data_IF_758934286551
#
_entry.id   IF_758934286551
#
_cell.length_a   1.000
_cell.length_b   1.000
_cell.length_c   1.000
_cell.angle_alpha   90.00
_cell.angle_beta   90.00
_cell.angle_gamma   90.00
#
_symmetry.space_group_name_H-M   'P 1'
#
loop_
_entity.id
_entity.type
_entity.pdbx_description
1 polymer ?
#
# COMPACT_ATOMS: atom_id res chain seq x y z
N UNK A 1 20.64 11.58 15.30
CA UNK A 1 19.84 10.24 15.23
C UNK A 1 18.14 10.71 16.09
N UNK A 2 18.92 10.01 17.53
CA UNK A 2 17.82 10.33 18.65
C UNK A 2 16.80 11.73 17.73
N UNK A 3 17.16 12.77 17.93
CA UNK A 3 16.59 14.45 16.99
C UNK A 3 15.85 13.90 15.90
N UNK A 4 16.80 13.33 15.05
CA UNK A 4 15.64 12.86 13.80
C UNK A 4 14.93 12.01 14.27
N UNK A 5 14.64 11.10 14.76
CA UNK A 5 13.48 10.04 15.21
C UNK A 5 12.57 11.00 16.07
N UNK A 6 12.84 11.40 16.97
CA UNK A 6 11.66 12.29 17.54
C UNK A 6 11.02 13.08 16.78
N UNK A 7 11.50 14.20 15.91
CA UNK A 7 11.05 14.87 14.73
C UNK A 7 10.14 14.05 14.05
N UNK A 8 10.38 13.37 13.23
CA UNK A 8 9.90 11.97 12.46
C UNK A 8 8.44 11.16 13.29
N UNK A 9 8.53 10.79 14.35
CA UNK A 9 7.93 10.28 15.57
C UNK A 9 6.68 11.63 15.74
N UNK A 10 7.47 12.59 16.07
CA UNK A 10 6.65 14.29 16.26
C UNK A 10 5.50 14.13 14.94
N UNK A 11 5.90 14.23 14.18
CA UNK A 11 5.26 15.00 12.47
C UNK A 11 4.49 13.61 12.00
N UNK A 12 4.55 12.29 12.78
CA UNK A 12 3.04 11.44 12.38
C UNK A 12 2.35 11.92 12.86
N UNK A 13 2.38 11.56 14.67
CA UNK A 13 0.91 12.17 15.47
C UNK A 13 0.07 13.16 14.41
N UNK A 14 0.46 14.76 14.23
CA UNK A 14 -0.43 15.59 13.88
C UNK A 14 -1.03 14.63 12.46
N UNK A 15 -0.42 14.34 11.66
CA UNK A 15 -0.95 13.31 10.12
C UNK A 15 -2.35 12.80 10.48
N UNK A 16 -2.20 11.91 11.65
CA UNK A 16 -2.73 10.57 11.84
C UNK A 16 -4.29 11.54 12.79
N UNK A 17 -4.03 12.68 13.38
CA UNK A 17 -5.02 13.56 14.16
C UNK A 17 -5.52 14.11 12.75
N UNK A 18 -5.24 14.38 12.00
CA UNK A 18 -5.60 15.34 10.73
C UNK A 18 -6.32 14.09 10.08
N UNK A 19 -6.12 12.71 9.82
CA UNK A 19 -6.75 11.87 9.06
C UNK A 19 -7.75 11.35 9.44
N UNK A 20 -7.77 11.21 10.55
CA UNK A 20 -8.46 10.33 11.45
C UNK A 20 -9.95 11.78 11.57
N UNK A 21 -9.32 12.90 11.41
CA UNK A 21 -10.43 14.37 11.55
C UNK A 21 -11.12 14.01 10.23
N UNK A 22 -10.34 14.04 9.07
CA UNK A 22 -11.18 13.88 7.75
C UNK A 22 -11.79 12.89 7.88
N UNK A 23 -11.62 11.53 8.08
CA UNK A 23 -12.39 10.22 7.99
C UNK A 23 -13.57 10.39 9.27
N UNK A 24 -13.80 10.96 10.06
CA UNK A 24 -14.73 11.23 11.06
C UNK A 24 -15.97 12.08 9.92
N UNK A 25 -14.87 13.31 9.70
CA UNK A 25 -16.35 14.24 8.63
C UNK A 25 -16.58 13.30 7.63
N UNK A 26 -15.89 13.04 7.11
CA UNK A 26 -16.26 12.45 5.45
C UNK A 26 -17.09 11.38 5.50
N UNK A 27 -17.42 10.39 6.47
CA UNK A 27 -18.04 9.52 6.54
C UNK A 27 -19.69 10.35 7.40
N UNK A 28 -19.43 11.53 7.79
CA UNK A 28 -20.65 12.19 7.89
C UNK A 28 -21.56 12.89 6.84
N UNK A 29 -20.65 13.38 5.89
CA UNK A 29 -21.60 13.70 4.61
C UNK A 29 -21.49 12.56 4.08
N UNK A 30 -21.67 11.47 3.92
CA UNK A 30 -22.18 10.58 3.40
C UNK A 30 -23.86 10.42 4.15
N UNK A 31 -24.64 10.61 2.43
CA UNK A 31 -26.36 10.63 3.06
C UNK A 31 -26.87 9.20 3.78
N UNK A 32 -27.66 9.62 4.97
CA UNK A 32 -28.06 8.38 5.41
C UNK A 32 -27.90 7.82 6.94
N UNK A 33 -29.07 8.25 7.63
CA UNK A 33 -28.91 7.62 9.27
C UNK A 33 -28.24 6.31 9.30
N UNK A 34 -26.71 6.06 10.13
CA UNK A 34 -26.82 4.87 10.87
C UNK A 34 -27.47 4.10 11.61
N UNK A 35 -28.78 4.67 12.46
CA UNK A 35 -29.30 3.88 13.46
C UNK A 35 -30.41 4.02 12.60
N UNK A 36 -31.04 4.40 11.45
CA UNK A 36 -31.90 3.49 10.38
C UNK A 36 -31.17 2.51 9.90
N UNK A 37 -30.30 2.55 9.05
CA UNK A 37 -29.69 1.42 8.63
C UNK A 37 -29.58 0.45 9.36
N UNK A 38 -29.00 0.48 11.12
CA UNK A 38 -29.09 -0.67 11.56
C UNK A 38 -30.27 -1.55 11.99
N UNK A 39 -31.85 -0.52 11.86
CA UNK A 39 -32.60 -0.84 12.38
C UNK A 39 -33.75 -1.49 11.10
N UNK A 40 -33.12 -1.48 9.87
CA UNK A 40 -33.65 -1.34 8.87
C UNK A 40 -35.09 -0.75 8.35
N UNK A 41 -35.66 -1.50 7.50
CA UNK A 41 -36.88 -0.64 6.94
C UNK A 41 -38.39 -0.53 7.66
N UNK A 42 -37.79 -2.11 9.14
CA UNK A 42 -38.94 -1.84 9.76
C UNK A 42 -39.19 -1.39 10.87
N UNK A 43 -38.34 -0.51 11.16
CA UNK A 43 -37.99 0.22 12.50
C UNK A 43 -38.92 1.57 12.90
N UNK A 44 -39.32 1.18 14.08
CA UNK A 44 -40.61 2.22 14.57
C UNK A 44 -39.43 3.83 14.78
N UNK A 45 -40.31 4.64 15.08
CA UNK A 45 -39.68 5.93 15.31
C UNK A 45 -39.06 6.39 16.87
N UNK A 46 -40.05 5.25 17.61
CA UNK A 46 -39.68 5.11 19.27
C UNK A 46 -38.04 4.49 19.44
N UNK A 47 -37.45 3.28 18.39
CA UNK A 47 -36.48 2.40 18.76
C UNK A 47 -35.47 3.60 17.75
N UNK A 48 -35.66 3.70 17.07
CA UNK A 48 -34.76 4.39 15.99
C UNK A 48 -34.29 6.03 17.17
N UNK A 49 -34.95 6.47 17.71
CA UNK A 49 -34.65 7.74 19.01
C UNK A 49 -33.37 7.21 19.65
N UNK A 50 -34.29 5.75 20.61
CA UNK A 50 -33.29 5.58 21.55
C UNK A 50 -32.39 4.89 20.81
N UNK A 51 -32.47 4.14 19.63
CA UNK A 51 -30.42 3.68 19.20
C UNK A 51 -29.89 5.15 18.97
N UNK A 52 -30.64 6.26 18.44
CA UNK A 52 -29.63 7.27 18.39
C UNK A 52 -29.05 8.11 19.53
N UNK A 53 -29.57 7.54 20.71
CA UNK A 53 -29.40 7.80 21.49
C UNK A 53 -28.12 7.11 22.28
N UNK A 54 -28.63 5.69 21.63
CA UNK A 54 -27.38 4.92 22.27
C UNK A 54 -26.33 5.09 21.82
N UNK A 55 -26.39 5.54 20.57
CA UNK A 55 -25.14 5.79 19.87
C UNK A 55 -24.11 6.95 20.03
N UNK A 56 -25.09 8.24 20.54
CA UNK A 56 -24.30 9.38 20.86
C UNK A 56 -24.42 10.44 19.58
N UNK A 57 -25.24 9.95 18.77
CA UNK A 57 -25.60 10.56 17.52
C UNK A 57 -26.55 12.04 18.04
N UNK A 58 -27.32 12.08 18.90
CA UNK A 58 -27.96 13.07 19.55
C UNK A 58 -26.72 14.46 20.00
N UNK A 59 -25.30 13.64 20.19
CA UNK A 59 -24.28 15.20 20.96
C UNK A 59 -24.12 16.22 19.99
N UNK A 60 -23.42 16.83 20.19
CA UNK A 60 -22.60 17.60 19.00
C UNK A 60 -21.68 16.96 18.63
N UNK A 61 -20.99 17.42 17.69
CA UNK A 61 -19.91 16.95 16.63
C UNK A 61 -18.67 16.89 17.21
N UNK A 62 -18.77 17.83 18.24
CA UNK A 62 -17.12 17.06 18.65
C UNK A 62 -17.03 16.57 19.80
N UNK A 63 -18.31 16.69 20.35
CA UNK A 63 -18.56 15.48 21.36
C UNK A 63 -18.39 14.22 20.93
N UNK A 64 -18.91 14.02 19.88
CA UNK A 64 -19.27 12.92 18.63
C UNK A 64 -17.63 11.92 18.80
N UNK A 65 -16.88 13.17 18.14
CA UNK A 65 -15.17 13.11 17.47
C UNK A 65 -14.91 12.20 19.10
N UNK A 66 -14.94 13.58 19.81
CA UNK A 66 -14.14 12.96 21.48
C UNK A 66 -14.47 12.09 21.91
N UNK A 67 -15.63 11.38 21.89
CA UNK A 67 -16.00 10.02 22.39
C UNK A 67 -15.46 8.73 21.31
N UNK A 68 -15.84 9.26 20.11
CA UNK A 68 -15.50 8.20 18.93
C UNK A 68 -13.64 7.81 18.89
N UNK A 69 -12.97 9.03 19.46
CA UNK A 69 -11.51 9.20 19.15
C UNK A 69 -11.08 8.37 20.62
N UNK A 70 -12.09 8.45 21.66
CA UNK A 70 -11.64 7.62 22.46
C UNK A 70 -11.25 6.10 22.91
N UNK A 71 -12.55 5.76 21.93
CA UNK A 71 -12.95 3.92 21.76
C UNK A 71 -11.62 3.72 20.94
N UNK A 72 -11.46 4.75 19.52
CA UNK A 72 -10.20 4.24 18.50
C UNK A 72 -8.87 4.32 19.32
N UNK A 73 -8.56 4.80 20.32
CA UNK A 73 -7.40 4.82 20.96
C UNK A 73 -7.38 3.49 21.75
N UNK A 74 -8.70 3.01 22.49
CA UNK A 74 -8.33 1.91 22.98
C UNK A 74 -8.65 0.38 21.83
N UNK A 75 -8.37 0.46 21.32
CA UNK A 75 -8.54 -0.29 19.51
C UNK A 75 -10.00 -1.06 19.67
N UNK A 76 -10.80 -0.14 19.95
CA UNK A 76 -12.61 -0.57 19.36
C UNK A 76 -12.58 0.65 18.72
N UNK A 77 -12.91 -0.74 17.49
CA UNK A 77 -13.24 0.41 15.66
C UNK A 77 -14.81 0.12 15.60
N UNK A 78 -15.94 -0.24 16.53
CA UNK A 78 -17.10 -0.82 16.47
C UNK A 78 -17.20 -2.05 16.16
N UNK A 79 -18.52 -2.19 15.78
CA UNK A 79 -18.87 -3.41 15.21
C UNK A 79 -19.36 -2.90 13.52
N UNK A 80 -19.42 -3.91 13.01
CA UNK A 80 -19.55 -3.78 11.48
C UNK A 80 -21.46 -3.99 11.26
N UNK A 81 -22.30 -2.79 10.73
CA UNK A 81 -23.70 -2.93 10.64
C UNK A 81 -24.02 -4.33 9.91
N UNK A 82 -23.43 -4.36 8.91
CA UNK A 82 -23.73 -5.41 8.11
C UNK A 82 -23.49 -6.69 8.47
N UNK A 83 -22.47 -7.45 8.94
CA UNK A 83 -22.06 -8.48 9.45
C UNK A 83 -22.38 -8.64 11.11
N UNK A 84 -22.02 -7.12 11.81
CA UNK A 84 -22.40 -7.86 13.43
C UNK A 84 -20.61 -7.83 14.08
N UNK A 85 -19.91 -8.37 13.40
CA UNK A 85 -18.58 -8.78 13.69
C UNK A 85 -17.58 -7.43 13.85
N UNK A 86 -16.57 -7.58 14.56
CA UNK A 86 -15.85 -6.15 15.39
C UNK A 86 -15.00 -5.80 14.05
N UNK A 87 -15.06 -4.90 14.14
CA UNK A 87 -14.38 -4.09 12.90
C UNK A 87 -12.85 -4.45 12.41
N UNK A 88 -11.80 -4.04 14.37
CA UNK A 88 -10.72 -4.76 14.48
C UNK A 88 -10.34 -6.04 13.81
N UNK A 89 -11.58 -6.89 14.19
CA UNK A 89 -11.21 -8.00 13.78
C UNK A 89 -11.21 -8.70 12.53
N UNK A 90 -12.07 -7.92 11.44
CA UNK A 90 -12.13 -8.08 10.71
C UNK A 90 -11.62 -7.36 9.61
N UNK A 91 -10.59 -6.55 9.92
CA UNK A 91 -9.39 -5.43 9.48
C UNK A 91 -8.37 -6.22 9.14
N UNK A 92 -8.06 -6.73 10.61
CA UNK A 92 -6.66 -7.58 10.54
C UNK A 92 -6.62 -8.79 10.03
N UNK A 93 -7.87 -9.62 9.45
CA UNK A 93 -7.94 -10.92 9.07
C UNK A 93 -7.85 -10.30 7.67
N UNK A 94 -8.16 -9.23 6.96
CA UNK A 94 -8.26 -8.95 5.58
C UNK A 94 -7.05 -8.43 5.20
N UNK A 95 -6.68 -7.77 6.07
CA UNK A 95 -4.81 -6.72 5.86
C UNK A 95 -4.00 -8.25 5.94
N UNK A 96 -3.93 -9.56 6.61
CA UNK A 96 -3.08 -10.38 6.31
C UNK A 96 -3.29 -10.92 4.76
N UNK A 97 -4.30 -11.30 4.16
CA UNK A 97 -4.55 -11.53 2.98
C UNK A 97 -3.83 -10.28 2.10
N UNK A 98 -4.07 -9.30 2.15
CA UNK A 98 -3.72 -8.06 1.53
C UNK A 98 -2.23 -8.13 1.39
N UNK A 99 -1.25 -8.54 2.59
CA UNK A 99 0.00 -8.26 3.10
C UNK A 99 0.42 -9.70 1.67
N UNK A 100 0.06 -10.70 2.00
CA UNK A 100 0.49 -12.09 1.31
C UNK A 100 0.56 -11.78 -0.09
N UNK A 101 -0.22 -10.37 -0.70
CA UNK A 101 0.52 -10.58 -2.12
C UNK A 101 0.89 -8.99 -2.53
N UNK A 102 0.74 -7.75 -1.56
CA UNK A 102 1.40 -6.94 -1.74
C UNK A 102 2.74 -7.25 -1.69
N UNK A 103 3.28 -7.31 -0.37
CA UNK A 103 4.67 -7.65 -0.05
C UNK A 103 5.41 -8.28 -0.35
N UNK A 104 5.50 -9.84 -1.16
CA UNK A 104 6.24 -10.19 -2.28
C UNK A 104 6.16 -9.52 -3.57
N UNK A 105 4.85 -8.81 -4.74
CA UNK A 105 5.03 -7.85 -5.24
C UNK A 105 5.88 -7.04 -5.52
N UNK A 106 6.07 -6.46 -4.37
CA UNK A 106 6.47 -5.24 -4.23
C UNK A 106 8.11 -5.64 -3.72
N UNK A 107 8.26 -7.06 -3.05
CA UNK A 107 9.57 -7.41 -2.95
C UNK A 107 10.36 -7.93 -4.41
N UNK A 108 9.77 -8.51 -5.26
CA UNK A 108 9.86 -9.38 -6.32
C UNK A 108 10.39 -7.88 -7.59
N UNK A 109 9.42 -7.14 -7.77
CA UNK A 109 9.73 -5.91 -8.61
C UNK A 109 10.41 -5.26 -8.35
N UNK A 110 10.65 -5.00 -6.29
CA UNK A 110 12.84 -4.49 -6.00
C UNK A 110 13.58 -5.19 -6.78
N UNK A 111 13.82 -7.05 -6.40
CA UNK A 111 15.03 -7.85 -6.88
C UNK A 111 15.30 -7.41 -8.23
N UNK A 112 14.08 -7.34 -9.00
CA UNK A 112 13.99 -7.23 -11.07
C UNK A 112 14.66 -5.80 -11.24
N UNK A 113 13.43 -4.88 -11.03
CA UNK A 113 13.76 -3.41 -11.33
C UNK A 113 15.00 -2.58 -10.90
N UNK A 114 15.37 -3.04 -9.56
CA UNK A 114 16.62 -2.33 -9.13
C UNK A 114 17.75 -2.65 -9.82
N UNK A 115 18.56 -4.19 -10.24
CA UNK A 115 19.28 -4.97 -11.12
C UNK A 115 19.41 -3.74 -12.41
N UNK A 116 17.90 -4.27 -12.96
CA UNK A 116 17.61 -3.86 -14.26
C UNK A 116 17.94 -2.03 -14.85
N UNK A 117 17.42 -1.40 -13.59
CA UNK A 117 17.57 0.20 -13.71
C UNK A 117 18.78 0.36 -13.66
N UNK A 118 19.60 -0.34 -12.36
CA UNK A 118 21.46 0.37 -13.20
C UNK A 118 21.93 -0.65 -13.63
N UNK A 119 21.25 -1.46 -14.60
CA UNK A 119 22.01 -1.74 -15.50
C UNK A 119 21.73 -0.87 -16.97
N UNK A 120 20.43 -0.15 -17.14
CA UNK A 120 20.08 0.85 -17.80
C UNK A 120 20.93 2.08 -17.69
N UNK A 121 21.29 2.30 -16.49
CA UNK A 121 21.84 3.39 -16.35
C UNK A 121 23.43 3.09 -16.45
N UNK A 122 23.85 2.16 -16.19
CA UNK A 122 25.37 1.89 -16.71
C UNK A 122 25.44 1.91 -18.56
N UNK A 123 24.05 1.16 -18.97
CA UNK A 123 24.20 1.05 -20.66
C UNK A 123 23.61 2.59 -21.21
N UNK A 124 23.36 3.72 -20.69
CA UNK A 124 22.95 4.74 -21.18
C UNK A 124 23.16 5.13 -22.47
N UNK A 125 22.07 5.16 -23.11
CA UNK A 125 22.19 5.72 -24.80
C UNK A 125 21.98 4.52 -25.67
N UNK A 126 22.88 3.24 -24.82
CA UNK A 126 22.19 1.91 -25.41
C UNK A 126 21.22 1.16 -25.95
N UNK A 127 20.86 0.72 -27.18
CA UNK A 127 19.74 -0.31 -27.04
C UNK A 127 18.91 -1.02 -26.01
N UNK A 128 20.07 -1.61 -25.25
CA UNK A 128 19.38 -2.04 -23.86
C UNK A 128 18.94 -1.16 -22.80
N UNK A 129 19.38 -0.08 -23.08
CA UNK A 129 18.52 0.64 -22.21
C UNK A 129 17.25 1.35 -22.69
N UNK A 130 17.41 2.06 -23.83
CA UNK A 130 16.45 2.37 -25.01
C UNK A 130 15.02 1.36 -24.76
N UNK A 131 15.73 -0.55 -24.65
CA UNK A 131 14.49 -1.51 -24.36
C UNK A 131 14.06 -1.27 -22.95
N UNK A 132 14.98 -1.13 -22.28
CA UNK A 132 14.54 -1.58 -20.80
C UNK A 132 13.28 -0.55 -20.32
N UNK A 133 13.97 1.13 -20.33
CA UNK A 133 13.17 1.99 -20.06
C UNK A 133 11.56 2.19 -20.93
N UNK A 134 11.58 2.07 -22.19
CA UNK A 134 10.49 1.63 -22.95
C UNK A 134 9.61 0.36 -22.77
N UNK A 135 10.23 -0.87 -21.99
CA UNK A 135 9.38 -1.67 -21.42
C UNK A 135 8.82 -1.46 -20.20
N UNK A 136 9.88 -0.36 -19.41
CA UNK A 136 8.78 -0.35 -17.88
C UNK A 136 7.81 0.76 -18.32
N UNK A 137 8.23 1.82 -19.43
CA UNK A 137 7.02 2.83 -19.66
C UNK A 137 6.21 2.05 -20.25
N UNK A 138 5.98 1.31 -20.86
CA UNK A 138 4.46 -0.03 -21.59
C UNK A 138 3.92 -0.41 -20.31
N UNK A 139 5.00 -1.08 -18.96
CA UNK A 139 4.04 -1.59 -18.65
C UNK A 139 3.33 -0.45 -17.17
N UNK A 140 3.86 0.56 -17.55
CA UNK A 140 3.24 1.95 -16.38
C UNK A 140 2.05 2.57 -17.33
N UNK A 141 2.31 2.51 -18.43
CA UNK A 141 1.18 2.80 -19.29
C UNK A 141 -0.17 1.78 -19.62
N UNK A 142 0.21 0.81 -18.81
CA UNK A 142 -1.29 -0.16 -18.50
C UNK A 142 -1.88 -0.25 -17.33
N UNK A 143 -2.92 -0.16 -16.64
CA UNK A 143 -3.91 0.23 -15.64
C UNK A 143 -3.11 -1.74 -14.95
N UNK A 144 -3.16 -1.45 -13.93
CA UNK A 144 -2.80 -2.89 -13.28
C UNK A 144 -3.66 -3.66 -13.42
N UNK A 145 -5.51 -3.25 -13.05
CA UNK A 145 -6.25 -4.06 -13.35
C UNK A 145 -6.09 -4.47 -14.53
N UNK A 146 -5.56 -3.90 -15.73
CA UNK A 146 -6.32 -4.66 -17.17
C UNK A 146 -5.03 -5.16 -17.40
N UNK A 147 -3.72 -5.49 -16.72
CA UNK A 147 -2.79 -6.12 -16.72
C UNK A 147 -3.57 -7.28 -15.84
N UNK A 148 -4.16 -7.44 -15.04
CA UNK A 148 -5.06 -8.26 -14.31
C UNK A 148 -5.66 -9.43 -15.45
N UNK A 149 -6.61 -8.98 -15.59
CA UNK A 149 -7.86 -8.97 -16.65
C UNK A 149 -7.04 -9.87 -17.84
N UNK A 150 -5.79 -9.21 -18.91
CA UNK A 150 -5.62 -9.88 -19.73
C UNK A 150 -4.62 -11.48 -18.79
N UNK A 151 -3.82 -10.98 -17.77
CA UNK A 151 -3.39 -12.55 -17.33
C UNK A 151 -3.99 -13.72 -16.68
N UNK A 152 -5.28 -13.43 -16.30
CA UNK A 152 -6.84 -14.07 -15.89
C UNK A 152 -7.22 -14.47 -17.25
N UNK A 153 -7.43 -13.92 -18.44
CA UNK A 153 -7.46 -14.07 -19.68
C UNK A 153 -6.63 -15.42 -20.30
N UNK A 154 -5.29 -15.12 -20.34
CA UNK A 154 -4.58 -15.76 -20.81
C UNK A 154 -4.09 -16.87 -20.22
N UNK A 155 -3.95 -17.07 -19.20
CA UNK A 155 -3.10 -18.09 -17.87
C UNK A 155 -4.21 -19.16 -17.55
N UNK A 156 -5.14 -18.01 -17.30
CA UNK A 156 -6.21 -19.22 -16.28
C UNK A 156 -7.08 -19.70 -17.12
N UNK A 157 -7.72 -18.49 -18.27
CA UNK A 157 -9.01 -18.92 -19.22
C UNK A 157 -8.39 -19.58 -20.19
N UNK A 158 -7.61 -19.47 -20.65
CA UNK A 158 -6.94 -19.83 -22.42
C UNK A 158 -5.96 -21.39 -22.24
N UNK A 159 -5.42 -21.01 -21.13
CA UNK A 159 -4.15 -22.01 -21.23
C UNK A 159 -4.93 -22.92 -20.24
N UNK A 160 -5.45 -22.70 -18.86
CA UNK A 160 -6.01 -23.47 -18.00
C UNK A 160 -5.07 -23.94 -17.13
N UNK A 161 -4.06 -22.58 -16.55
CA UNK A 161 -2.68 -22.98 -15.79
C UNK A 161 -2.73 -22.84 -14.13
N UNK A 162 -4.15 -21.89 -13.85
CA UNK A 162 -4.39 -21.51 -13.10
C UNK A 162 -5.80 -21.10 -12.81
N UNK A 163 -5.94 -20.97 -11.38
CA UNK A 163 -7.60 -20.96 -11.37
C UNK A 163 -8.53 -19.68 -11.49
N UNK A 164 -9.43 -19.31 -11.61
CA UNK A 164 -9.86 -18.16 -12.42
C UNK A 164 -10.43 -17.16 -10.82
N UNK A 165 -11.26 -18.45 -10.36
CA UNK A 165 -12.22 -17.41 -8.71
C UNK A 165 -11.99 -17.95 -7.77
N UNK A 166 -11.57 -17.77 -6.86
CA UNK A 166 -11.51 -18.42 -5.33
C UNK A 166 -9.94 -17.68 -4.55
N UNK A 167 -10.11 -18.50 -3.47
CA UNK A 167 -8.83 -17.89 -2.39
C UNK A 167 -8.77 -19.15 -1.81
N UNK A 168 -7.21 -19.33 -1.53
CA UNK A 168 -7.25 -20.27 -0.20
C UNK A 168 -6.17 -19.88 0.75
N UNK A 169 -6.44 -19.87 1.93
CA UNK A 169 -5.31 -19.22 2.96
C UNK A 169 -4.19 -20.08 3.15
N UNK A 170 -3.17 -19.45 2.82
CA UNK A 170 -1.58 -20.25 3.23
C UNK A 170 -1.45 -21.37 4.47
N UNK A 171 -2.15 -21.09 5.43
CA UNK A 171 -1.99 -22.16 6.49
C UNK A 171 -3.12 -23.13 6.32
N UNK A 172 -4.05 -23.33 5.54
CA UNK A 172 -4.68 -24.33 4.77
C UNK A 172 -3.92 -25.13 3.73
N UNK A 173 -3.79 -24.58 2.74
CA UNK A 173 -2.77 -25.03 1.73
C UNK A 173 -1.72 -24.64 1.05
N UNK A 174 -0.77 -24.56 1.55
CA UNK A 174 0.28 -23.69 0.73
C UNK A 174 0.61 -23.88 -0.85
N UNK A 175 0.49 -24.91 -1.39
CA UNK A 175 0.44 -25.48 -2.80
C UNK A 175 -0.58 -24.69 -3.71
N UNK A 176 -1.81 -25.10 -3.09
CA UNK A 176 -3.10 -24.44 -3.88
C UNK A 176 -2.97 -22.78 -3.14
N UNK A 177 -2.64 -22.10 -2.52
CA UNK A 177 -2.53 -21.08 -2.08
C UNK A 177 -1.66 -20.08 -2.84
N UNK A 178 -0.81 -20.50 -3.35
CA UNK A 178 0.34 -20.46 -4.24
C UNK A 178 -0.45 -20.11 -5.39
N UNK A 179 -1.23 -21.09 -6.18
CA UNK A 179 -1.72 -21.11 -7.65
C UNK A 179 -2.57 -19.88 -7.83
N UNK A 180 -3.56 -19.58 -6.73
CA UNK A 180 -4.57 -18.31 -6.37
C UNK A 180 -3.85 -16.80 -6.33
N UNK A 181 -2.58 -17.23 -5.80
CA UNK A 181 -1.60 -15.91 -5.16
C UNK A 181 -0.38 -15.71 -6.79
N UNK A 182 -0.37 -15.93 -7.59
CA UNK A 182 0.70 -16.50 -9.11
C UNK A 182 0.64 -15.11 -9.53
N UNK A 183 -1.07 -15.30 -9.98
CA UNK A 183 -1.11 -14.19 -10.90
C UNK A 183 -1.72 -12.59 -10.17
N UNK A 184 -2.34 -12.43 -9.21
CA UNK A 184 -2.40 -10.36 -8.80
C UNK A 184 -0.85 -10.44 -8.23
N UNK A 185 0.12 -11.53 -7.77
CA UNK A 185 1.38 -10.96 -7.27
C UNK A 185 1.95 -10.78 -8.72
N UNK A 186 1.98 -11.27 -9.62
CA UNK A 186 2.89 -11.14 -10.96
C UNK A 186 1.94 -9.84 -11.81
N UNK A 187 0.76 -9.21 -11.64
CA UNK A 187 0.42 -8.14 -11.89
C UNK A 187 0.62 -6.93 -11.32
N UNK A 188 0.72 -7.05 -9.75
CA UNK A 188 1.25 -5.95 -8.90
C UNK A 188 3.24 -5.71 -9.44
N UNK A 189 3.41 -7.02 -9.61
CA UNK A 189 5.57 -7.35 -9.54
C UNK A 189 5.04 -6.08 -11.17
N UNK A 190 4.70 -6.86 -12.25
CA UNK A 190 4.62 -6.27 -13.37
C UNK A 190 4.68 -4.49 -13.47
N UNK A 191 3.39 -3.96 -12.87
CA UNK A 191 2.79 -2.60 -13.04
C UNK A 191 4.21 -1.64 -11.95
N UNK A 192 4.95 -2.12 -10.82
CA UNK A 192 5.82 -1.74 -10.32
C UNK A 192 7.05 -1.98 -10.64
N UNK A 193 7.39 -2.76 -11.44
CA UNK A 193 8.86 -2.77 -11.92
C UNK A 193 9.02 -1.22 -12.68
N UNK A 194 7.48 -0.83 -13.17
CA UNK A 194 8.11 -0.29 -14.32
C UNK A 194 8.61 1.33 -13.77
N UNK A 195 7.96 1.40 -12.22
CA UNK A 195 7.94 2.44 -11.40
C UNK A 195 9.24 2.78 -10.66
N UNK A 196 9.61 1.44 -10.26
CA UNK A 196 11.25 1.07 -9.53
C UNK A 196 12.30 0.95 -10.48
N UNK A 197 12.14 1.15 -11.83
CA UNK A 197 13.09 0.92 -12.61
C UNK A 197 13.65 2.31 -13.49
N UNK A 198 12.97 2.65 -13.49
CA UNK A 198 13.20 4.35 -13.85
C UNK A 198 13.68 5.21 -12.57
N UNK A 199 13.14 4.95 -11.55
CA UNK A 199 13.85 5.70 -10.46
C UNK A 199 14.96 5.21 -10.40
N UNK A 200 15.07 4.42 -9.93
CA UNK A 200 16.55 3.38 -9.92
C UNK A 200 17.61 3.76 -11.21
N UNK A 201 17.20 3.56 -11.94
CA UNK A 201 17.77 4.49 -13.33
C UNK A 201 17.96 5.81 -13.41
N UNK A 202 17.38 6.42 -12.95
CA UNK A 202 17.68 8.36 -12.37
C UNK A 202 18.91 8.41 -11.60
N UNK A 203 18.01 8.02 -10.34
CA UNK A 203 19.12 7.86 -9.45
C UNK A 203 20.73 7.66 -9.37
N UNK A 204 20.68 6.28 -10.15
CA UNK A 204 21.90 5.49 -10.23
C UNK A 204 22.80 6.38 -11.59
N UNK A 205 21.82 7.63 -12.28
CA UNK A 205 22.56 7.71 -13.66
C UNK A 205 23.17 9.18 -12.65
N UNK A 206 22.49 10.01 -12.04
CA UNK A 206 23.28 10.90 -11.14
C UNK A 206 24.07 10.56 -10.33
N UNK A 207 24.46 9.34 -9.83
CA UNK A 207 25.33 9.07 -8.54
C UNK A 207 26.85 9.07 -9.56
N UNK A 208 26.30 8.08 -10.77
CA UNK A 208 27.66 7.97 -11.92
C UNK A 208 28.34 9.17 -12.10
N UNK A 209 27.68 10.43 -11.66
CA UNK A 209 28.43 11.65 -12.35
C UNK A 209 29.24 12.17 -11.39
N UNK A 210 28.97 11.93 -9.77
CA UNK A 210 29.58 11.86 -8.94
C UNK A 210 31.13 12.40 -9.21
N UNK A 211 32.32 12.80 -8.30
CA UNK A 211 33.75 12.96 -8.43
C UNK A 211 34.25 11.75 -8.03
N UNK A 212 33.60 11.49 -6.87
CA UNK A 212 34.19 9.79 -6.12
C UNK A 212 34.08 8.62 -7.10
N UNK A 213 33.37 8.84 -7.78
CA UNK A 213 32.90 7.42 -8.93
C UNK A 213 33.90 7.71 -10.09
N UNK A 214 34.24 9.11 -10.24
CA UNK A 214 35.69 9.43 -11.57
C UNK A 214 36.71 9.14 -10.52
N UNK A 215 37.17 9.47 -9.60
CA UNK A 215 38.14 8.65 -8.43
C UNK A 215 38.26 7.38 -8.75
N UNK A 216 37.20 6.53 -8.22
CA UNK A 216 37.03 5.08 -8.19
C UNK A 216 37.27 4.34 -9.27
N UNK A 217 37.13 4.97 -10.75
CA UNK A 217 37.35 4.66 -11.95
C UNK A 217 38.87 5.25 -12.26
N UNK A 218 39.27 6.02 -11.62
CA UNK A 218 40.78 6.81 -12.00
C UNK A 218 42.40 5.74 -11.60
N UNK A 219 41.03 5.24 -10.25
CA UNK A 219 42.03 3.89 -9.62
C UNK A 219 41.95 2.75 -9.95
N UNK A 220 41.33 2.70 -11.48
CA UNK A 220 41.27 1.00 -12.27
C UNK A 220 40.55 -0.10 -11.52
N UNK A 221 39.77 0.45 -10.91
CA UNK A 221 38.30 -0.59 -10.36
C UNK A 221 37.59 -1.30 -11.43
N UNK A 222 37.04 -2.06 -12.20
CA UNK A 222 36.30 -2.56 -12.60
C UNK A 222 34.74 -1.98 -12.45
N UNK A 223 34.37 -1.88 -13.70
CA UNK A 223 33.27 -1.27 -13.75
C UNK A 223 31.58 -1.59 -12.81
N UNK A 224 31.53 -3.39 -12.91
CA UNK A 224 31.29 -4.00 -11.57
C UNK A 224 31.11 -3.78 -10.50
N UNK A 225 32.82 -3.35 -9.91
CA UNK A 225 32.91 -2.65 -8.80
C UNK A 225 32.30 -1.53 -8.22
N UNK A 226 32.71 -0.45 -9.91
CA UNK A 226 32.22 0.87 -9.51
C UNK A 226 30.79 0.87 -9.00
N UNK A 227 29.90 -0.38 -10.08
CA UNK A 227 28.40 -0.22 -9.79
C UNK A 227 28.13 -0.54 -8.56
N UNK A 228 28.54 -1.92 -7.73
CA UNK A 228 28.21 -2.73 -6.97
C UNK A 228 28.26 -1.94 -5.63
N UNK A 229 29.68 -1.53 -5.64
CA UNK A 229 30.44 -1.45 -4.36
C UNK A 229 30.51 0.43 -3.96
N UNK A 230 30.17 1.64 -5.42
CA UNK A 230 30.13 2.76 -4.66
C UNK A 230 29.01 3.74 -5.30
N UNK A 231 28.16 2.64 -6.41
CA UNK A 231 27.37 3.44 -6.71
C UNK A 231 26.02 3.19 -6.22
N UNK A 232 25.47 1.95 -6.45
CA UNK A 232 24.44 1.13 -5.67
C UNK A 232 23.90 1.79 -4.12
N UNK A 233 25.15 1.83 -3.14
CA UNK A 233 24.69 2.42 -1.70
C UNK A 233 24.13 3.69 -1.75
N UNK A 234 24.34 4.49 -2.54
CA UNK A 234 24.12 5.74 -2.62
C UNK A 234 22.91 6.87 -3.88
N UNK A 235 22.69 5.70 -4.77
CA UNK A 235 21.61 5.97 -5.64
C UNK A 235 20.61 5.09 -5.16
N UNK A 236 20.50 4.21 -3.95
CA UNK A 236 19.32 2.77 -3.56
C UNK A 236 18.55 4.33 -2.76
N UNK A 237 18.94 4.91 -1.78
CA UNK A 237 17.81 5.97 -1.25
C UNK A 237 17.08 6.50 -1.88
N UNK A 238 16.87 7.31 -3.30
CA UNK A 238 15.58 8.06 -3.78
C UNK A 238 14.73 6.66 -3.77
N UNK A 239 15.33 5.22 -4.51
CA UNK A 239 14.38 4.11 -4.66
C UNK A 239 13.95 3.41 -3.59
N UNK A 240 14.67 3.63 -2.18
CA UNK A 240 14.18 2.91 -0.88
C UNK A 240 13.05 4.13 -0.41
N UNK A 241 12.79 5.71 -0.57
CA UNK A 241 11.95 6.26 -0.31
C UNK A 241 10.72 6.35 -1.04
N UNK A 242 10.90 5.82 -2.79
CA UNK A 242 9.65 5.24 -3.64
C UNK A 242 9.06 4.17 -2.78
N UNK A 243 9.84 2.97 -2.74
CA UNK A 243 9.09 1.86 -2.16
C UNK A 243 8.46 1.89 -0.81
N UNK A 244 8.26 2.72 0.20
CA UNK A 244 7.56 3.51 1.24
C UNK A 244 6.35 4.01 0.29
N UNK A 245 6.35 4.58 -0.66
CA UNK A 245 5.10 5.47 -1.28
C UNK A 245 4.31 4.49 -1.90
N UNK A 246 5.07 3.64 -2.56
CA UNK A 246 4.38 2.22 -3.36
C UNK A 246 3.84 1.79 -2.42
N UNK A 247 4.16 1.21 -1.26
CA UNK A 247 3.77 0.07 -0.25
C UNK A 247 2.49 0.77 0.81
N UNK A 248 2.26 1.84 0.34
CA UNK A 248 1.61 2.94 1.29
C UNK A 248 0.54 3.32 0.42
N UNK A 249 0.35 3.69 -0.85
CA UNK A 249 -0.43 3.51 -1.99
C UNK A 249 -1.39 2.08 -2.38
N UNK A 250 -0.04 1.14 -2.18
CA UNK A 250 -0.69 -0.23 -2.35
C UNK A 250 -2.09 -1.08 -1.68
N UNK A 251 -1.64 -0.65 -0.50
CA UNK A 251 -2.32 -0.60 0.81
C UNK A 251 -4.15 0.03 0.55
N UNK A 252 -4.05 1.12 -0.14
CA UNK A 252 -5.20 2.15 -0.42
C UNK A 252 -5.76 1.58 -1.88
N UNK A 253 -4.88 0.99 -2.81
CA UNK A 253 -4.90 0.94 -4.28
C UNK A 253 -5.28 -0.48 -4.69
N UNK A 254 -5.17 -1.66 -4.02
CA UNK A 254 -4.97 -3.11 -3.86
C UNK A 254 -6.41 -3.61 -3.85
N UNK A 255 -7.19 -2.53 -3.44
CA UNK A 255 -8.93 -3.00 -3.80
C UNK A 255 -9.08 -3.44 -5.26
N UNK A 256 -8.81 -2.87 -6.34
CA UNK A 256 -9.41 -3.31 -7.75
C UNK A 256 -8.47 -4.58 -8.42
N UNK A 257 -7.41 -5.10 -7.82
CA UNK A 257 -6.78 -5.94 -7.66
C UNK A 257 -7.73 -7.18 -7.03
N UNK A 258 -7.75 -7.36 -5.78
CA UNK A 258 -8.04 -7.62 -4.91
C UNK A 258 -10.12 -8.17 -5.14
N UNK A 259 -10.58 -7.15 -6.48
CA UNK A 259 -11.97 -7.67 -6.83
C UNK A 259 -11.94 -8.23 -8.26
N UNK A 260 -10.52 -7.94 -8.86
CA UNK A 260 -10.52 -8.56 -10.20
C UNK A 260 -10.12 -9.82 -10.12
N UNK A 261 -9.34 -10.49 -8.93
CA UNK A 261 -8.94 -11.72 -8.55
C UNK A 261 -9.97 -12.90 -7.60
N UNK A 262 -11.02 -11.80 -7.59
CA UNK A 262 -12.16 -12.02 -6.10
C UNK A 262 -11.51 -12.49 -4.67
N UNK A 263 -10.60 -12.42 -4.44
CA UNK A 263 -9.23 -12.11 -3.11
C UNK A 263 -10.07 -11.69 -2.22
N UNK A 264 -10.12 -11.70 -0.82
CA UNK A 264 -10.91 -11.09 0.22
C UNK A 264 -10.30 -10.08 0.97
N UNK A 265 -9.41 -9.79 0.54
CA UNK A 265 -8.62 -8.71 0.85
C UNK A 265 -9.20 -7.35 1.65
N UNK A 266 -8.40 -6.90 2.30
CA UNK A 266 -8.77 -5.16 2.76
C UNK A 266 -9.18 -4.85 2.08
N UNK A 267 -8.78 -4.38 0.50
CA UNK A 267 -9.37 -3.15 -0.34
C UNK A 267 -10.44 -3.58 -0.34
N UNK A 268 -10.75 -5.14 -1.15
CA UNK A 268 -12.31 -4.88 -1.66
C UNK A 268 -13.09 -4.90 -0.06
N UNK A 269 -12.50 -5.06 0.94
CA UNK A 269 -13.49 -5.23 2.49
C UNK A 269 -13.91 -3.98 2.33
N UNK A 270 -13.06 -2.66 2.46
CA UNK A 270 -13.20 -1.27 1.90
C UNK A 270 -14.29 -0.92 0.96
N UNK A 271 -14.37 -1.65 0.12
CA UNK A 271 -15.38 -1.19 -1.13
C UNK A 271 -16.32 -2.13 -0.89
N UNK A 272 -16.55 -3.27 -0.22
CA UNK A 272 -17.85 -3.73 0.24
C UNK A 272 -18.58 -3.00 1.04
N UNK A 273 -17.80 -2.78 2.02
CA UNK A 273 -18.36 -1.78 3.36
C UNK A 273 -19.20 -0.39 2.65
N UNK A 274 -18.32 0.49 1.35
CA UNK A 274 -19.05 1.50 1.28
C UNK A 274 -20.10 1.36 -0.01
N UNK A 275 -20.23 0.31 -0.55
CA UNK A 275 -21.29 -0.05 -1.37
C UNK A 275 -22.65 -0.26 0.39
N UNK A 276 -22.14 -1.04 1.21
CA UNK A 276 -23.01 -1.72 2.25
C UNK A 276 -23.75 -0.68 3.22
N UNK A 277 -22.95 0.80 3.06
CA UNK A 277 -23.04 1.83 3.79
C UNK A 277 -22.58 1.78 5.23
N UNK A 278 -21.55 0.54 5.52
CA UNK A 278 -20.79 -0.29 7.09
C UNK A 278 -20.46 0.90 7.40
N UNK A 279 -20.62 2.03 8.03
CA UNK A 279 -20.28 3.87 8.65
C UNK A 279 -18.95 3.10 9.32
N UNK A 280 -19.03 1.96 10.04
CA UNK A 280 -17.60 1.67 11.28
C UNK A 280 -16.41 1.13 10.58
N UNK A 281 -17.37 0.15 9.71
CA UNK A 281 -15.90 -0.96 9.00
C UNK A 281 -15.36 0.57 8.04
N UNK A 282 -16.25 0.96 7.41
CA UNK A 282 -15.34 2.41 6.38
C UNK A 282 -14.24 2.93 7.24
N UNK A 283 -14.83 3.79 8.45
CA UNK A 283 -14.14 4.30 9.19
C UNK A 283 -12.73 3.85 9.55
N UNK A 284 -12.67 2.22 10.36
CA UNK A 284 -11.98 1.71 10.40
C UNK A 284 -10.79 1.19 9.26
N UNK A 285 -11.45 0.96 8.39
CA UNK A 285 -10.48 0.02 6.99
C UNK A 285 -10.02 1.47 6.61
N UNK A 286 -10.52 2.80 6.70
CA UNK A 286 -9.56 4.09 6.20
C UNK A 286 -8.71 4.48 7.29
N UNK A 287 -8.82 4.59 8.66
CA UNK A 287 -8.27 4.71 9.73
C UNK A 287 -6.90 3.61 9.77
N UNK A 288 -6.90 2.56 9.46
CA UNK A 288 -6.07 1.48 9.51
C UNK A 288 -5.26 1.43 7.99
N UNK A 289 -5.77 1.45 7.24
CA UNK A 289 -4.89 2.06 6.21
C UNK A 289 -3.37 3.06 6.16
N UNK A 290 -4.58 4.20 6.34
CA UNK A 290 -3.50 5.80 6.62
C UNK A 290 -2.76 5.14 8.09
N UNK A 291 -2.77 4.85 9.17
CA UNK A 291 -1.94 4.39 10.16
C UNK A 291 -0.98 3.28 9.60
N UNK A 292 -0.89 2.25 8.96
CA UNK A 292 -0.15 1.71 7.83
C UNK A 292 0.53 2.91 7.35
N UNK A 293 -0.25 3.19 6.82
CA UNK A 293 0.82 4.38 5.54
C UNK A 293 2.10 4.93 5.98
N UNK A 294 1.53 6.04 7.32
CA UNK A 294 2.28 6.86 8.12
C UNK A 294 3.38 5.96 8.88
N UNK A 295 3.09 4.82 9.67
CA UNK A 295 4.17 3.71 9.69
C UNK A 295 5.22 3.32 8.74
N UNK A 296 4.73 2.99 7.69
CA UNK A 296 5.86 2.77 6.39
C UNK A 296 6.50 3.60 6.34
N UNK A 297 5.72 4.98 6.03
CA UNK A 297 6.83 6.21 5.52
C UNK A 297 7.79 6.42 6.41
N UNK A 298 7.41 6.02 8.30
CA UNK A 298 8.21 6.73 9.27
C UNK A 298 9.44 5.57 9.38
N UNK A 299 9.40 4.60 9.13
CA UNK A 299 10.15 3.70 9.06
C UNK A 299 10.73 3.60 7.81
N UNK A 300 10.53 3.92 6.29
CA UNK A 300 11.12 4.00 5.33
C UNK A 300 12.46 5.43 5.96
N UNK A 301 11.82 6.96 6.41
CA UNK A 301 12.77 7.89 7.21
C UNK A 301 13.36 7.09 7.92
N UNK A 302 13.19 6.42 8.75
CA UNK A 302 14.18 6.25 10.02
C UNK A 302 15.20 5.15 8.99
N UNK A 303 15.14 4.62 8.14
CA UNK A 303 16.07 3.72 7.68
C UNK A 303 17.22 4.87 6.47
N UNK A 304 16.61 5.71 6.40
CA UNK A 304 16.81 6.95 5.04
C UNK A 304 18.30 6.66 5.14
N UNK A 305 19.01 7.43 6.86
CA UNK A 305 20.35 7.87 7.36
C UNK A 305 21.43 6.42 6.91
N UNK A 306 20.87 5.19 6.59
CA UNK A 306 21.84 4.14 5.93
C UNK A 306 22.71 4.25 4.71
N UNK A 307 21.63 4.59 3.98
CA UNK A 307 21.81 4.94 2.41
C UNK A 307 22.60 6.13 2.47
N UNK A 308 22.22 7.47 2.89
CA UNK A 308 22.71 9.22 3.24
C UNK A 308 23.27 9.72 4.42
N UNK A 309 24.16 9.30 4.94
CA UNK A 309 24.37 9.51 6.30
C UNK A 309 24.25 11.18 7.04
N UNK A 310 24.45 11.50 5.29
CA UNK A 310 24.73 13.27 5.64
C UNK A 310 22.81 13.88 5.65
N UNK A 311 22.13 13.31 5.94
CA UNK A 311 20.29 13.36 6.12
C UNK A 311 20.48 13.60 7.92
N UNK A 312 21.25 12.39 8.43
CA UNK A 312 20.92 12.66 9.70
C UNK A 312 21.96 13.45 10.33
N UNK A 313 23.11 14.75 10.28
CA UNK A 313 23.18 15.70 10.50
C UNK A 313 22.87 16.97 10.24
N UNK A 314 21.91 16.97 9.43
CA UNK A 314 20.96 18.07 9.02
C UNK A 314 19.95 18.17 10.48
#
# INVERSE_FOLDING_TARGET
MWKFAATRIGMAIPTLVIVALAVFILVRLIPGDPAALMLGDSADAASLAALREQLGLNASLPTQFLVWSGHVLQGDLGQSISNRQPVAALIWQRFAVSAQIVLPAVLLATLVAVPLGMLAAWRQGRLTDLALVATATLLLSLPAFWMGLLLLMFFALKLGWFPVVGFVAFGENPQQALLYLVLPITTLLLHEIGVILRMTRASTLEVLHLDYITHARAKGLSEMTVMLRHAFKSSFGPTWTLLGLILGNLLAGVAVIETVFTIPGLGRLLVDAIFARDYPLIQGCLLFIASIYVLVNLFVDLLYPIFDPRVAAS
#
